data_IF_095595095430
#
_entry.id   IF_095595095430
#
_cell.length_a   1.000
_cell.length_b   1.000
_cell.length_c   1.000
_cell.angle_alpha   90.00
_cell.angle_beta   90.00
_cell.angle_gamma   90.00
#
_symmetry.space_group_name_H-M   'P 1'
#
loop_
_entity.id
_entity.type
_entity.pdbx_description
1 polymer ?
#
# COMPACT_ATOMS: atom_id res chain seq x y z
N UNK A 1 -16.32 12.79 -7.26
CA UNK A 1 -15.80 12.50 -8.65
C UNK A 1 -15.82 11.16 -8.57
N UNK A 2 -16.63 10.37 -9.19
CA UNK A 2 -16.63 8.63 -9.08
C UNK A 2 -15.82 8.21 -10.60
N UNK A 3 -14.91 7.53 -10.28
CA UNK A 3 -13.49 7.08 -11.33
C UNK A 3 -14.10 5.84 -11.93
N UNK A 4 -13.93 5.95 -12.81
CA UNK A 4 -14.69 4.53 -13.59
C UNK A 4 -13.70 3.11 -13.36
N UNK A 5 -14.34 2.15 -13.35
CA UNK A 5 -13.46 0.68 -12.84
C UNK A 5 -12.16 0.25 -14.56
N UNK A 6 -11.23 0.57 -14.26
CA UNK A 6 -9.95 0.13 -14.96
C UNK A 6 -9.74 -1.26 -14.62
N UNK A 7 -10.33 -1.75 -15.97
CA UNK A 7 -9.79 -3.35 -16.07
C UNK A 7 -8.37 -3.69 -16.16
N UNK A 8 -7.49 -3.19 -16.26
CA UNK A 8 -6.08 -3.23 -16.23
C UNK A 8 -5.19 -2.88 -15.14
N UNK A 9 -5.85 -2.74 -14.43
CA UNK A 9 -5.70 -2.55 -12.52
C UNK A 9 -4.81 -3.11 -11.89
N UNK A 10 -6.23 -4.24 -12.02
CA UNK A 10 -5.65 -5.95 -11.44
C UNK A 10 -4.13 -6.10 -11.74
N UNK A 11 -3.81 -6.64 -13.25
CA UNK A 11 -2.94 -6.74 -13.76
C UNK A 11 -1.64 -6.04 -13.09
N UNK A 12 -1.85 -4.91 -13.46
CA UNK A 12 -0.85 -4.26 -13.23
C UNK A 12 -0.74 -4.48 -11.57
N UNK A 13 -1.44 -4.03 -10.82
CA UNK A 13 -0.58 -4.61 -9.32
C UNK A 13 -0.52 -5.85 -8.80
N UNK A 14 -0.87 -7.24 -9.57
CA UNK A 14 -0.10 -8.12 -9.58
C UNK A 14 1.57 -8.55 -9.84
N UNK A 15 2.22 -7.41 -10.89
CA UNK A 15 3.51 -7.26 -11.21
C UNK A 15 3.89 -6.68 -9.99
N UNK A 16 3.27 -5.90 -9.10
CA UNK A 16 3.78 -5.03 -8.23
C UNK A 16 4.20 -6.07 -6.87
N UNK A 17 4.52 -7.19 -6.87
CA UNK A 17 4.02 -8.08 -5.74
C UNK A 17 5.18 -7.77 -4.92
N UNK A 18 6.30 -7.28 -5.02
CA UNK A 18 6.94 -6.45 -3.65
C UNK A 18 6.23 -5.61 -3.39
N UNK A 19 5.63 -4.32 -3.86
CA UNK A 19 5.34 -3.30 -3.06
C UNK A 19 3.74 -3.32 -2.56
N UNK A 20 3.31 -4.16 -3.49
CA UNK A 20 1.71 -4.16 -3.20
C UNK A 20 1.13 -5.66 -2.65
N UNK A 21 0.62 -5.70 -1.75
CA UNK A 21 0.52 -6.92 -0.97
C UNK A 21 -1.08 -7.35 -1.21
N UNK A 22 -1.86 -7.98 -2.27
CA UNK A 22 -3.00 -8.53 -2.94
C UNK A 22 -3.96 -9.05 -1.46
N UNK A 23 -3.10 -10.42 -1.16
CA UNK A 23 -3.44 -11.27 0.05
C UNK A 23 -2.94 -10.75 1.41
N UNK A 24 -3.59 -9.76 1.89
CA UNK A 24 -2.83 -9.37 3.18
C UNK A 24 -2.25 -10.57 4.58
N UNK A 25 -3.64 -11.87 4.08
CA UNK A 25 -3.64 -12.65 5.37
C UNK A 25 -2.03 -13.80 5.05
N UNK A 26 -1.86 -13.77 4.19
CA UNK A 26 -0.02 -14.53 3.99
C UNK A 26 0.83 -13.69 4.53
N UNK A 27 0.82 -11.95 5.15
CA UNK A 27 2.07 -11.39 5.68
C UNK A 27 1.33 -11.10 6.93
N UNK A 28 -0.07 -12.18 7.29
CA UNK A 28 -0.63 -11.19 8.51
C UNK A 28 0.85 -11.84 10.13
N UNK A 29 1.39 -10.87 10.68
CA UNK A 29 2.61 -10.87 12.01
C UNK A 29 3.89 -11.09 11.30
N UNK A 30 3.86 -10.85 9.60
CA UNK A 30 5.20 -10.78 9.31
C UNK A 30 6.01 -9.61 9.09
N UNK A 31 5.12 -8.53 9.13
CA UNK A 31 5.38 -7.17 8.53
C UNK A 31 6.80 -6.78 8.57
N UNK A 32 7.41 -7.52 9.83
CA UNK A 32 8.58 -7.43 10.20
C UNK A 32 9.74 -7.37 9.58
N UNK A 33 9.68 -8.76 8.97
CA UNK A 33 9.94 -9.49 7.94
C UNK A 33 10.13 -8.89 6.40
N UNK A 34 8.86 -8.53 6.01
CA UNK A 34 8.45 -7.32 4.52
C UNK A 34 9.57 -6.32 4.80
N UNK A 35 9.77 -5.64 5.82
CA UNK A 35 10.37 -4.24 5.79
C UNK A 35 11.84 -4.56 6.07
N UNK A 36 12.41 -5.84 6.81
CA UNK A 36 13.31 -6.03 7.53
C UNK A 36 13.90 -5.50 8.27
N UNK A 37 12.97 -4.89 9.27
CA UNK A 37 13.51 -4.21 10.32
C UNK A 37 12.53 -4.07 11.28
N UNK A 38 12.66 -3.36 12.62
CA UNK A 38 11.88 -3.80 14.00
C UNK A 38 10.94 -2.27 14.10
N UNK A 39 11.40 -1.55 13.31
CA UNK A 39 10.58 -0.45 13.12
C UNK A 39 9.01 -0.34 13.34
N UNK A 40 8.44 0.96 14.27
CA UNK A 40 6.91 0.95 14.10
C UNK A 40 6.50 0.78 12.97
N UNK A 41 5.29 0.23 12.97
CA UNK A 41 4.43 0.17 11.88
C UNK A 41 3.12 1.05 11.76
N UNK A 42 2.99 2.15 10.67
CA UNK A 42 1.69 2.87 11.09
C UNK A 42 0.85 2.58 9.93
N UNK A 43 -0.71 2.24 9.83
CA UNK A 43 -1.13 2.17 8.97
C UNK A 43 -2.42 3.01 8.38
N UNK A 44 -2.66 3.13 7.29
CA UNK A 44 -3.40 4.41 6.95
C UNK A 44 -4.55 3.29 5.96
N UNK A 45 -5.79 3.36 6.80
CA UNK A 45 -6.88 2.58 5.82
C UNK A 45 -7.71 3.80 4.99
N UNK A 46 -8.02 3.26 3.67
CA UNK A 46 -8.86 3.85 3.18
C UNK A 46 -8.22 5.21 2.87
N UNK A 47 -6.28 4.90 2.14
CA UNK A 47 -5.67 5.61 1.67
C UNK A 47 -6.02 6.44 0.40
N UNK A 48 -6.87 6.41 -0.46
CA UNK A 48 -7.17 6.63 -1.76
C UNK A 48 -5.93 7.10 -2.59
N UNK A 49 -5.68 8.02 -2.73
CA UNK A 49 -4.68 7.85 -3.93
C UNK A 49 -3.10 8.41 -3.51
N UNK A 50 -2.87 8.45 -1.89
CA UNK A 50 -1.71 8.12 -1.83
C UNK A 50 -1.16 9.08 -1.57
N UNK A 51 -1.25 10.36 -1.49
CA UNK A 51 -0.76 11.80 -1.34
C UNK A 51 -0.07 11.86 0.00
N UNK A 52 -0.98 11.66 1.28
CA UNK A 52 -1.16 11.68 2.51
C UNK A 52 0.61 10.89 3.03
N UNK A 53 0.06 9.35 2.47
CA UNK A 53 0.68 8.02 3.48
C UNK A 53 1.80 8.55 2.58
N UNK A 54 2.26 8.69 1.49
CA UNK A 54 3.86 8.91 0.96
C UNK A 54 4.43 9.41 1.01
N UNK A 55 3.68 10.88 1.34
CA UNK A 55 4.90 11.97 2.35
C UNK A 55 4.86 12.09 3.50
N UNK A 56 4.20 10.96 4.42
CA UNK A 56 4.37 10.95 5.83
C UNK A 56 5.42 9.66 5.90
N UNK A 57 5.62 8.63 4.50
CA UNK A 57 6.71 7.28 4.56
C UNK A 57 7.90 8.30 4.47
N UNK A 58 8.28 9.25 3.45
CA UNK A 58 9.20 10.63 2.68
C UNK A 58 9.55 11.07 3.95
N UNK A 59 8.99 11.61 5.24
CA UNK A 59 9.44 12.31 6.09
C UNK A 59 9.69 11.63 7.42
N UNK A 60 9.53 10.63 7.46
CA UNK A 60 9.53 9.61 8.75
C UNK A 60 9.85 7.98 8.13
N UNK A 61 11.55 8.27 7.95
CA UNK A 61 12.23 6.88 7.47
C UNK A 61 12.53 5.78 8.86
N UNK A 62 11.91 6.09 9.86
CA UNK A 62 12.30 5.06 10.86
C UNK A 62 11.15 4.54 11.32
N UNK A 63 9.66 5.52 10.29
CA UNK A 63 8.67 4.26 10.93
C UNK A 63 8.24 3.82 9.59
N UNK A 64 7.78 2.43 9.12
CA UNK A 64 6.83 1.61 8.03
C UNK A 64 5.52 1.90 8.21
N UNK A 65 5.17 2.37 6.78
CA UNK A 65 3.76 3.06 6.57
C UNK A 65 3.18 1.61 5.84
N UNK A 66 1.72 1.25 6.07
CA UNK A 66 1.39 0.52 4.99
C UNK A 66 0.03 1.17 4.73
N UNK A 67 -0.41 1.53 3.98
CA UNK A 67 -1.72 1.99 2.87
C UNK A 67 -2.32 0.68 2.55
N UNK A 68 -3.67 1.17 2.77
CA UNK A 68 -4.64 -0.24 2.45
C UNK A 68 -5.51 0.71 1.51
N UNK A 69 -6.12 0.26 0.66
CA UNK A 69 -7.12 0.89 -0.50
C UNK A 69 -7.92 -0.17 -0.99
N UNK A 70 -9.59 -0.18 -0.37
CA UNK A 70 -10.26 -1.44 -1.29
C UNK A 70 -10.40 -1.27 -2.86
N UNK A 71 -10.14 -0.40 -3.49
CA UNK A 71 -10.42 -0.18 -4.95
C UNK A 71 -9.35 -0.21 -5.36
N UNK A 72 -8.94 -1.44 -6.58
CA UNK A 72 -7.93 -1.67 -7.46
C UNK A 72 -7.87 -0.26 -8.16
N UNK A 73 -8.33 0.10 -8.96
CA UNK A 73 -8.26 1.62 -9.61
C UNK A 73 -7.64 2.66 -9.15
N UNK A 74 -7.98 3.21 -7.77
CA UNK A 74 -7.74 3.58 -6.84
C UNK A 74 -6.46 3.72 -6.48
N UNK A 75 -6.16 2.32 -6.04
CA UNK A 75 -4.42 1.77 -5.35
C UNK A 75 -3.82 2.18 -6.71
N UNK A 76 -4.28 1.62 -7.69
CA UNK A 76 -3.27 1.90 -9.51
C UNK A 76 -2.94 3.38 -9.44
N UNK A 77 -3.93 4.25 -8.88
CA UNK A 77 -3.09 5.56 -9.51
C UNK A 77 -2.16 5.61 -8.42
N UNK A 78 -2.25 5.77 -7.17
CA UNK A 78 -1.61 6.06 -6.02
C UNK A 78 -0.23 5.25 -5.94
N UNK A 79 0.10 3.64 -6.51
CA UNK A 79 1.19 3.13 -6.90
C UNK A 79 1.69 3.45 -8.52
N UNK A 80 1.67 3.73 -9.09
CA UNK A 80 2.19 4.50 -10.38
C UNK A 80 2.43 5.99 -9.92
N UNK A 81 2.14 6.93 -9.16
CA UNK A 81 2.31 7.77 -8.53
C UNK A 81 3.54 7.76 -7.75
N UNK A 82 3.88 6.69 -6.97
CA UNK A 82 4.89 6.04 -6.20
C UNK A 82 5.87 6.07 -6.88
N UNK A 83 5.72 5.10 -7.97
CA UNK A 83 6.89 4.40 -8.89
C UNK A 83 7.60 5.46 -9.56
N UNK A 84 6.97 6.80 -9.81
CA UNK A 84 7.88 7.78 -10.82
C UNK A 84 8.90 9.09 -9.52
N UNK A 85 8.37 8.57 -8.38
CA UNK A 85 9.61 9.39 -7.11
C UNK A 85 10.45 8.11 -6.76
N UNK A 86 11.33 8.64 -5.97
CA UNK A 86 12.72 7.85 -5.51
C UNK A 86 11.79 7.15 -4.48
N UNK A 87 12.38 5.55 -4.60
CA UNK A 87 11.98 4.76 -3.75
C UNK A 87 12.09 4.83 -2.35
N UNK A 88 10.59 4.26 -1.91
CA UNK A 88 10.84 4.50 -0.08
C UNK A 88 11.09 2.97 0.22
N UNK A 89 12.01 2.62 1.51
CA UNK A 89 12.18 1.56 1.75
C UNK A 89 10.80 1.20 2.93
N UNK A 90 10.18 2.11 3.78
CA UNK A 90 9.43 2.13 4.64
C UNK A 90 8.03 2.40 4.10
N UNK A 91 7.11 1.77 2.56
CA UNK A 91 6.23 2.01 2.51
C UNK A 91 5.94 0.70 1.55
N UNK A 92 4.77 0.16 2.26
CA UNK A 92 3.99 -0.71 1.24
C UNK A 92 2.45 -0.56 1.14
N UNK A 93 1.49 -1.37 0.02
CA UNK A 93 0.30 -0.91 -0.42
C UNK A 93 -0.21 -2.73 -0.18
N UNK A 94 -1.36 -2.22 0.16
CA UNK A 94 -2.33 -3.59 0.33
C UNK A 94 -3.85 -3.28 -0.31
N UNK A 95 -4.40 -3.93 -0.85
CA UNK A 95 -5.94 -4.10 -1.22
C UNK A 95 -6.69 -5.18 -0.44
N UNK A 96 -6.92 -4.47 0.03
CA UNK A 96 -7.84 -4.98 1.07
C UNK A 96 -9.00 -4.07 1.63
N UNK A 97 -10.12 -4.72 1.58
CA UNK A 97 -11.27 -4.31 2.22
C UNK A 97 -11.24 -4.55 3.79
N UNK A 98 -10.60 -3.23 4.76
CA UNK A 98 -10.45 -3.08 5.96
C UNK A 98 -11.56 -3.84 7.12
N UNK A 99 -12.73 -3.78 6.69
CA UNK A 99 -14.02 -4.52 7.55
C UNK A 99 -13.32 -6.02 7.70
N UNK A 100 -12.62 -6.56 6.52
CA UNK A 100 -11.69 -8.05 6.26
C UNK A 100 -10.82 -8.49 7.38
N UNK A 101 -9.95 -6.94 7.45
CA UNK A 101 -9.01 -7.18 8.80
C UNK A 101 -9.14 -7.14 9.92
N UNK A 102 -10.50 -6.86 10.64
CA UNK A 102 -10.78 -6.75 11.45
C UNK A 102 -11.29 -7.81 12.27
N UNK A 103 -11.40 -8.87 11.55
CA UNK A 103 -11.78 -10.75 12.17
C UNK A 103 -10.58 -11.22 13.11
#
# INVERSE_FOLDING_TARGET
MRLRNNPDAMPFLEEQADLVFINPRDHLGKWHEVFGNNNPIAIEIGMGKGDFIIENARRNPDINYIGIEKYSTVLTIAVKKYLEMEALSNLRFMKEDAAVLGE
#
